data_IF_159476348418
#
_entry.id   IF_159476348418
#
_cell.length_a   1.000
_cell.length_b   1.000
_cell.length_c   1.000
_cell.angle_alpha   90.00
_cell.angle_beta   90.00
_cell.angle_gamma   90.00
#
_symmetry.space_group_name_H-M   'P 1'
#
loop_
_entity.id
_entity.type
_entity.pdbx_description
1 polymer ?
#
# COMPACT_ATOMS: atom_id res chain seq x y z
N UNK A 1 -21.02 10.33 -15.03
CA UNK A 1 -19.97 10.90 -14.32
C UNK A 1 -18.61 9.76 -14.26
N UNK A 2 -17.56 10.95 -13.97
CA UNK A 2 -16.56 9.67 -13.56
C UNK A 2 -16.02 8.94 -12.18
N UNK A 3 -16.10 7.76 -12.10
CA UNK A 3 -16.46 6.85 -11.17
C UNK A 3 -15.58 7.15 -9.92
N UNK A 4 -16.01 7.84 -8.61
CA UNK A 4 -15.72 7.97 -7.37
C UNK A 4 -14.36 7.14 -6.82
N UNK A 5 -13.29 7.75 -6.55
CA UNK A 5 -12.37 7.08 -6.14
C UNK A 5 -12.44 5.92 -4.67
N UNK A 6 -13.96 5.94 -3.73
CA UNK A 6 -14.20 5.21 -3.23
C UNK A 6 -14.50 3.99 -4.05
N UNK A 7 -15.13 3.96 -4.66
CA UNK A 7 -15.83 2.44 -5.94
C UNK A 7 -15.11 2.06 -6.12
N UNK A 8 -13.81 2.64 -6.49
CA UNK A 8 -12.87 1.73 -7.42
C UNK A 8 -12.30 0.25 -6.52
N UNK A 9 -12.27 -0.79 -7.24
CA UNK A 9 -11.72 -2.02 -6.37
C UNK A 9 -10.69 -2.45 -7.49
N UNK A 10 -9.31 -1.47 -7.33
CA UNK A 10 -8.27 -2.50 -7.86
C UNK A 10 -8.03 -3.87 -7.33
N UNK A 11 -7.41 -4.55 -8.04
CA UNK A 11 -6.65 -5.75 -7.75
C UNK A 11 -5.79 -4.92 -6.93
N UNK A 12 -4.93 -6.23 -6.20
CA UNK A 12 -3.38 -6.21 -5.38
C UNK A 12 -2.65 -5.72 -6.39
N UNK A 13 -2.50 -6.06 -7.31
CA UNK A 13 -1.44 -5.75 -8.66
C UNK A 13 -1.43 -4.58 -8.87
N UNK A 14 -2.77 -4.06 -9.35
CA UNK A 14 -2.93 -2.55 -9.58
C UNK A 14 -2.37 -2.03 -8.46
N UNK A 15 -3.13 -2.04 -7.15
CA UNK A 15 -3.09 -1.19 -6.27
C UNK A 15 -1.40 -1.16 -6.10
N UNK A 16 -0.58 -2.49 -5.76
CA UNK A 16 0.95 -2.32 -5.50
C UNK A 16 1.42 -1.58 -6.77
N UNK A 17 0.81 -1.41 -8.27
CA UNK A 17 1.89 -0.98 -9.35
C UNK A 17 1.57 0.81 -8.93
N UNK A 18 0.19 1.06 -8.40
CA UNK A 18 -0.19 2.97 -8.08
C UNK A 18 0.74 2.88 -6.95
N UNK A 19 0.73 2.26 -6.12
CA UNK A 19 2.01 2.57 -5.35
C UNK A 19 3.54 2.55 -5.82
N UNK A 20 4.35 1.84 -6.46
CA UNK A 20 5.31 1.98 -7.17
C UNK A 20 5.51 3.04 -8.02
N UNK A 21 4.20 3.51 -8.98
CA UNK A 21 4.20 4.93 -9.84
C UNK A 21 4.21 6.09 -8.63
N UNK A 22 3.35 6.23 -7.32
CA UNK A 22 3.33 7.53 -6.75
C UNK A 22 5.15 7.56 -6.16
N UNK A 23 5.55 6.52 -6.22
CA UNK A 23 7.61 6.66 -5.89
C UNK A 23 8.17 7.20 -6.88
N UNK A 24 8.12 6.51 -8.24
CA UNK A 24 9.11 6.55 -9.15
C UNK A 24 8.07 7.31 -10.33
N UNK A 25 7.34 7.34 -10.65
CA UNK A 25 6.68 7.46 -11.55
C UNK A 25 6.53 6.49 -12.30
N UNK A 26 6.19 6.01 -14.09
CA UNK A 26 6.21 5.39 -14.91
C UNK A 26 6.26 5.74 -16.52
N UNK A 27 7.17 5.53 -17.25
CA UNK A 27 6.95 5.94 -18.91
C UNK A 27 5.90 5.69 -19.56
N UNK A 28 5.84 6.73 -20.37
CA UNK A 28 4.59 6.48 -21.07
C UNK A 28 5.17 5.21 -22.12
N UNK A 29 5.34 4.60 -22.61
CA UNK A 29 6.20 3.18 -23.28
C UNK A 29 5.97 2.11 -22.45
N UNK A 30 6.11 1.89 -21.38
CA UNK A 30 5.62 1.13 -20.02
C UNK A 30 3.95 0.78 -20.13
N UNK A 31 3.52 1.87 -19.96
CA UNK A 31 2.12 2.15 -19.80
C UNK A 31 1.40 1.32 -20.88
N UNK A 32 2.02 1.95 -22.50
CA UNK A 32 1.28 1.30 -23.77
C UNK A 32 1.40 -0.23 -23.77
N UNK A 33 2.54 -0.47 -23.17
CA UNK A 33 2.47 -2.06 -23.57
C UNK A 33 2.35 -3.28 -22.39
N UNK A 34 1.88 -2.34 -21.18
CA UNK A 34 0.87 -3.26 -19.83
C UNK A 34 -0.06 -2.95 -19.81
N UNK A 35 -1.26 -3.55 -20.59
CA UNK A 35 -2.86 -3.65 -20.39
C UNK A 35 -3.26 -3.37 -19.15
N UNK A 36 -2.33 -3.51 -17.71
CA UNK A 36 -3.02 -2.94 -15.97
C UNK A 36 -2.59 -1.45 -16.08
N UNK A 37 -1.63 -0.92 -17.00
CA UNK A 37 -1.98 0.17 -16.75
C UNK A 37 -2.68 1.23 -17.53
N UNK A 38 -3.52 0.61 -18.55
CA UNK A 38 -4.97 1.17 -19.35
C UNK A 38 -5.86 1.06 -17.98
N UNK A 39 -5.89 0.40 -17.27
CA UNK A 39 -7.39 0.36 -15.96
C UNK A 39 -6.62 1.70 -15.31
N UNK A 40 -5.28 1.68 -14.89
CA UNK A 40 -5.20 3.05 -14.07
C UNK A 40 -5.31 4.18 -14.46
N UNK A 41 -4.97 4.36 -16.33
CA UNK A 41 -5.11 5.56 -16.84
C UNK A 41 -6.86 5.88 -17.26
N UNK A 42 -7.29 4.69 -17.59
CA UNK A 42 -9.11 4.72 -17.87
C UNK A 42 -9.77 5.77 -16.23
N UNK A 43 -9.38 4.81 -15.11
CA UNK A 43 -9.82 5.70 -14.39
C UNK A 43 -9.38 6.95 -13.38
N UNK A 44 -8.59 7.64 -14.42
CA UNK A 44 -7.81 8.86 -14.00
C UNK A 44 -7.08 8.48 -12.60
N UNK A 45 -6.42 7.52 -12.59
CA UNK A 45 -5.37 7.43 -11.18
C UNK A 45 -3.89 8.19 -11.28
N UNK A 46 -3.67 8.18 -12.65
CA UNK A 46 -2.50 8.59 -13.12
C UNK A 46 -2.71 9.88 -14.05
N UNK A 47 -1.46 10.78 -14.23
CA UNK A 47 -1.41 11.56 -15.21
C UNK A 47 -0.19 11.88 -15.60
N UNK A 48 -0.24 13.03 -16.51
CA UNK A 48 1.33 13.44 -17.04
C UNK A 48 2.26 13.78 -16.04
N UNK A 49 3.13 13.83 -15.86
CA UNK A 49 4.20 14.63 -15.45
C UNK A 49 4.32 15.98 -15.49
N UNK A 50 4.41 16.74 -14.67
CA UNK A 50 4.76 18.32 -15.16
C UNK A 50 6.00 18.36 -15.30
N UNK A 51 6.75 17.21 -14.76
CA UNK A 51 8.51 17.99 -14.61
C UNK A 51 8.90 16.90 -15.94
N UNK A 52 8.29 15.71 -16.28
CA UNK A 52 8.96 14.56 -17.79
C UNK A 52 8.04 14.78 -18.25
N UNK A 53 8.12 15.24 -19.89
CA UNK A 53 7.20 14.86 -20.82
C UNK A 53 6.69 13.53 -21.34
N UNK A 54 7.53 12.02 -20.95
CA UNK A 54 7.79 11.03 -20.89
C UNK A 54 7.61 10.03 -20.02
N UNK A 55 6.62 10.61 -18.57
CA UNK A 55 6.51 9.86 -17.24
C UNK A 55 5.03 9.84 -17.24
N UNK A 56 4.28 8.92 -16.70
CA UNK A 56 3.52 9.46 -15.75
C UNK A 56 3.46 9.28 -14.52
N UNK A 57 2.95 10.09 -13.52
CA UNK A 57 2.51 10.01 -12.14
C UNK A 57 1.31 10.22 -11.57
N UNK A 58 1.68 9.88 -10.54
CA UNK A 58 -0.26 9.88 -9.81
C UNK A 58 -1.22 10.62 -9.44
N UNK A 59 -2.16 10.77 -10.20
CA UNK A 59 -2.93 11.75 -10.17
C UNK A 59 -3.21 12.14 -8.17
N UNK A 60 -4.45 13.40 -8.48
CA UNK A 60 -4.71 13.51 -6.79
C UNK A 60 -5.89 12.39 -6.67
N UNK A 61 -6.62 12.23 -7.59
CA UNK A 61 -7.94 10.82 -7.73
C UNK A 61 -6.96 9.68 -7.73
N UNK A 62 -5.48 9.46 -7.60
CA UNK A 62 -5.11 8.22 -7.35
C UNK A 62 -4.53 8.30 -5.94
N UNK A 63 -3.81 9.38 -5.28
CA UNK A 63 -3.87 9.60 -4.06
C UNK A 63 -4.55 9.87 -2.88
N UNK A 64 -6.05 9.97 -3.36
CA UNK A 64 -7.13 9.83 -2.71
C UNK A 64 -7.10 8.36 -2.28
N UNK A 65 -7.49 7.86 -3.51
CA UNK A 65 -7.65 6.57 -3.30
C UNK A 65 -6.28 6.35 -2.85
N UNK A 66 -5.61 6.09 -2.64
CA UNK A 66 -4.46 5.29 -1.75
C UNK A 66 -4.36 5.64 0.08
N UNK A 67 -4.97 6.76 0.02
CA UNK A 67 -5.35 6.91 1.55
C UNK A 67 -6.59 6.47 1.92
N UNK A 68 -7.16 6.43 1.03
CA UNK A 68 -8.74 5.83 1.03
C UNK A 68 -8.72 4.29 1.60
N UNK A 69 -7.67 3.47 0.39
CA UNK A 69 -7.76 2.23 1.05
C UNK A 69 -6.43 1.98 2.03
N UNK A 70 -5.64 2.70 2.33
CA UNK A 70 -4.74 2.55 3.67
C UNK A 70 -5.48 2.72 5.07
N UNK A 71 -6.87 3.79 5.00
CA UNK A 71 -7.09 3.97 5.80
C UNK A 71 -8.24 2.49 6.53
N UNK A 72 -8.93 2.40 4.95
CA UNK A 72 -10.42 1.38 5.05
C UNK A 72 -9.16 -0.70 5.66
N UNK A 73 -8.05 -0.31 5.17
CA UNK A 73 -7.14 -1.72 5.22
C UNK A 73 -6.66 -1.85 7.08
N UNK A 74 -6.57 0.00 7.34
CA UNK A 74 -5.73 0.01 8.63
C UNK A 74 -6.87 -0.19 10.01
N UNK A 75 -8.05 0.42 9.21
CA UNK A 75 -9.75 -0.10 10.08
C UNK A 75 -9.54 -1.53 10.14
N UNK A 76 -9.41 -2.39 9.33
CA UNK A 76 -9.40 -3.74 9.79
C UNK A 76 -8.36 -4.33 10.62
N UNK A 77 -7.35 -4.27 10.07
CA UNK A 77 -5.95 -4.83 10.06
C UNK A 77 -5.90 -4.73 11.59
N UNK A 78 -5.71 -3.44 12.12
CA UNK A 78 -5.23 -2.88 13.56
C UNK A 78 -6.10 -4.05 14.49
N UNK A 79 -7.68 -3.54 14.54
CA UNK A 79 -8.52 -4.78 15.32
C UNK A 79 -8.19 -6.57 15.27
N UNK A 80 -8.03 -6.71 14.10
CA UNK A 80 -7.74 -8.46 14.05
C UNK A 80 -6.14 -8.28 14.49
N UNK A 81 -5.11 -8.12 14.41
CA UNK A 81 -4.08 -8.15 14.50
C UNK A 81 -3.82 -8.18 16.02
N UNK A 82 -4.77 -6.97 17.38
CA UNK A 82 -4.82 -7.02 18.84
C UNK A 82 -5.49 -8.28 18.72
N UNK A 83 -6.51 -8.82 18.14
CA UNK A 83 -7.21 -10.42 18.58
C UNK A 83 -6.55 -10.81 18.62
N UNK A 84 -5.40 -11.30 17.33
CA UNK A 84 -4.44 -12.52 17.18
C UNK A 84 -3.19 -12.68 18.04
N UNK A 85 -2.72 -11.63 18.28
CA UNK A 85 -2.16 -10.80 19.88
C UNK A 85 -2.78 -11.31 21.20
N UNK A 86 -3.61 -11.15 21.28
CA UNK A 86 -4.32 -11.26 22.57
C UNK A 86 -4.60 -13.19 22.78
N UNK A 87 -4.97 -13.48 21.58
CA UNK A 87 -5.05 -15.20 21.41
C UNK A 87 -4.01 -15.89 21.90
N UNK A 88 -2.94 -15.64 20.65
CA UNK A 88 -1.41 -15.75 21.11
C UNK A 88 -0.79 -16.00 22.48
N UNK A 89 -1.19 -14.32 23.28
CA UNK A 89 -1.02 -14.31 24.74
C UNK A 89 -1.81 -15.06 25.54
N UNK A 90 -2.92 -16.02 25.32
CA UNK A 90 -3.53 -16.43 25.67
C UNK A 90 -3.14 -17.91 26.12
N UNK A 91 -2.31 -18.35 24.96
CA UNK A 91 -1.85 -19.56 24.63
C UNK A 91 -0.56 -20.06 25.24
N UNK A 92 -0.09 -18.75 26.14
CA UNK A 92 1.64 -19.31 26.23
C UNK A 92 2.71 -19.65 25.30
N UNK A 93 1.70 -18.87 24.12
CA UNK A 93 2.88 -19.56 23.45
C UNK A 93 4.00 -18.01 23.26
N UNK A 94 3.87 -17.21 23.65
CA UNK A 94 5.46 -16.04 23.91
C UNK A 94 6.35 -17.07 24.95
N UNK A 95 5.74 -18.26 25.89
CA UNK A 95 7.03 -18.03 26.69
C UNK A 95 8.18 -19.41 25.71
N UNK A 96 7.64 -19.22 24.37
CA UNK A 96 8.46 -20.50 23.49
C UNK A 96 9.79 -19.15 23.22
N UNK A 97 11.38 -19.65 23.69
CA UNK A 97 12.67 -19.01 23.55
C UNK A 97 12.48 -18.45 22.23
N UNK A 98 12.10 -19.09 21.00
CA UNK A 98 12.02 -18.62 19.76
C UNK A 98 11.71 -17.35 19.27
N UNK A 99 10.32 -17.15 19.82
CA UNK A 99 8.88 -15.98 19.43
C UNK A 99 9.50 -14.74 20.28
N UNK A 100 9.93 -15.17 21.83
CA UNK A 100 10.10 -14.15 22.02
C UNK A 100 11.79 -13.13 21.72
N UNK A 101 12.35 -14.27 21.10
CA UNK A 101 14.00 -13.44 20.55
C UNK A 101 13.14 -13.17 19.35
N UNK A 102 12.39 -13.67 18.55
CA UNK A 102 11.88 -12.95 17.31
C UNK A 102 11.47 -11.29 17.38
N UNK A 103 10.65 -11.62 18.50
CA UNK A 103 9.56 -10.36 18.87
C UNK A 103 10.84 -9.24 19.66
N UNK A 104 11.83 -9.46 20.31
CA UNK A 104 12.65 -8.83 20.52
C UNK A 104 13.72 -7.92 19.80
N UNK A 105 13.93 -8.90 18.40
CA UNK A 105 14.96 -8.26 16.89
C UNK A 105 14.07 -7.77 16.41
N UNK A 106 12.29 -7.45 15.82
CA UNK A 106 11.88 -6.66 15.42
C UNK A 106 11.85 -5.52 16.27
N UNK A 107 11.13 -5.66 17.76
CA UNK A 107 11.17 -4.53 18.53
C UNK A 107 12.46 -3.73 18.32
N UNK A 108 13.81 -3.97 18.67
CA UNK A 108 14.88 -3.66 18.36
C UNK A 108 14.95 -2.54 16.46
N UNK A 109 14.68 -3.28 16.17
CA UNK A 109 14.41 -2.97 14.33
C UNK A 109 13.86 -1.71 14.26
N UNK A 110 12.72 -1.88 14.67
CA UNK A 110 11.26 -1.21 14.99
C UNK A 110 12.09 0.71 15.64
N UNK A 111 12.45 -0.20 16.65
CA UNK A 111 13.12 1.31 17.62
C UNK A 111 14.28 1.87 16.54
N UNK A 112 15.40 1.54 16.17
CA UNK A 112 16.65 2.24 14.89
C UNK A 112 15.41 2.50 14.32
N UNK A 113 14.60 2.42 13.83
CA UNK A 113 13.72 2.85 12.06
C UNK A 113 13.23 4.26 12.51
N UNK A 114 12.33 3.55 13.54
CA UNK A 114 11.08 4.86 14.45
C UNK A 114 12.02 5.79 15.23
N UNK A 115 13.19 5.62 15.77
CA UNK A 115 14.05 6.45 16.99
C UNK A 115 14.93 7.39 16.17
N UNK A 116 14.80 7.38 15.10
CA UNK A 116 16.17 8.26 13.96
C UNK A 116 15.54 9.36 13.42
#
# INVERSE_FOLDING_TARGET
>A
MPTPFNELELSTYEHLLLIRIRLTGISKESVRIKPRCKYLYKFGLIDNSTKSINKYVISDKGKMYLRYKRRSSFRFWIPVIISILALLSSYDIYTNPLIQKALQSLAQLLKNILGS
#
